data_IF_973528440929
#
_entry.id   IF_973528440929
#
_cell.length_a   1.000
_cell.length_b   1.000
_cell.length_c   1.000
_cell.angle_alpha   90.00
_cell.angle_beta   90.00
_cell.angle_gamma   90.00
#
_symmetry.space_group_name_H-M   'P 1'
#
loop_
_entity.id
_entity.type
_entity.pdbx_description
1 polymer ?
#
# COMPACT_ATOMS: atom_id res chain seq x y z
N UNK A 1 -13.85 15.82 -10.25
CA UNK A 1 -14.19 14.75 -9.13
C UNK A 1 -13.02 14.71 -7.94
N UNK A 2 -13.42 14.75 -6.58
CA UNK A 2 -12.47 15.00 -5.84
C UNK A 2 -12.94 14.48 -4.24
N UNK A 3 -12.01 13.52 -3.48
CA UNK A 3 -12.18 12.72 -2.24
C UNK A 3 -11.90 13.08 -1.07
N UNK A 4 -12.53 12.91 -0.01
CA UNK A 4 -12.07 13.77 0.75
C UNK A 4 -11.07 12.63 1.73
N UNK A 5 -11.32 11.05 1.57
CA UNK A 5 -10.64 10.44 2.78
C UNK A 5 -9.89 9.19 1.41
N UNK A 6 -8.89 8.90 0.72
CA UNK A 6 -8.40 8.58 0.25
C UNK A 6 -7.59 7.22 0.89
N UNK A 7 -7.88 6.22 0.36
CA UNK A 7 -6.82 5.06 0.57
C UNK A 7 -6.00 4.45 -0.17
N UNK A 8 -4.86 4.87 -0.46
CA UNK A 8 -3.52 4.72 -1.81
C UNK A 8 -3.00 3.42 -1.39
N UNK A 9 -2.54 2.36 -1.69
CA UNK A 9 -2.09 0.96 -1.76
C UNK A 9 -1.15 1.39 -2.71
N UNK A 10 0.12 1.12 -1.64
CA UNK A 10 1.45 0.59 -2.87
C UNK A 10 2.28 -0.49 -1.85
N UNK A 11 2.61 -1.17 -3.16
CA UNK A 11 3.44 -2.16 -2.35
C UNK A 11 4.40 -2.30 -3.81
N UNK A 12 5.33 -2.91 -3.49
CA UNK A 12 6.57 -3.14 -4.51
C UNK A 12 6.48 -3.32 -6.03
N UNK A 13 5.68 -2.19 -6.52
CA UNK A 13 5.39 -2.50 -8.13
C UNK A 13 5.97 -0.80 -9.15
N UNK A 14 6.09 -1.23 -10.06
CA UNK A 14 5.83 0.26 -10.84
C UNK A 14 4.78 1.12 -11.15
N UNK A 15 3.90 1.29 -10.52
CA UNK A 15 2.90 1.39 -10.68
C UNK A 15 2.69 2.30 -9.10
N UNK A 16 3.08 2.25 -7.94
CA UNK A 16 3.30 2.48 -7.02
C UNK A 16 3.14 4.23 -7.78
N UNK A 17 4.26 4.87 -7.84
CA UNK A 17 3.73 5.84 -7.75
C UNK A 17 3.10 6.78 -8.79
N UNK A 18 2.16 5.89 -10.35
CA UNK A 18 1.41 6.88 -10.85
C UNK A 18 0.74 6.46 -9.40
N UNK A 19 -0.04 5.74 -8.95
CA UNK A 19 -0.56 5.48 -7.65
C UNK A 19 -1.32 6.69 -6.98
N UNK A 20 0.22 7.15 -6.35
CA UNK A 20 0.42 8.09 -5.43
C UNK A 20 0.07 9.87 -6.16
N UNK A 21 0.51 9.47 -6.98
CA UNK A 21 0.12 10.90 -7.88
C UNK A 21 -0.97 10.86 -8.23
N UNK A 22 -1.71 10.17 -8.42
CA UNK A 22 -2.82 10.08 -8.86
C UNK A 22 -4.08 9.89 -7.71
N UNK A 23 -4.07 9.53 -6.72
CA UNK A 23 -4.49 10.15 -5.39
C UNK A 23 -3.95 11.40 -4.48
N UNK A 24 -3.09 11.90 -5.05
CA UNK A 24 -2.62 13.35 -4.58
C UNK A 24 -3.88 14.48 -5.34
N UNK A 25 -3.86 13.93 -6.89
CA UNK A 25 -4.96 14.46 -7.75
C UNK A 25 -6.49 14.70 -7.66
N UNK A 26 -6.79 13.47 -7.01
CA UNK A 26 -8.40 13.04 -6.66
C UNK A 26 -8.25 13.54 -5.40
N UNK A 27 -7.39 13.84 -4.41
CA UNK A 27 -7.78 14.64 -2.74
C UNK A 27 -8.19 16.19 -2.78
N UNK A 28 -9.71 16.03 -2.58
CA UNK A 28 -9.62 17.79 -2.28
C UNK A 28 -9.15 18.58 -1.27
N UNK A 29 -9.07 19.54 -1.20
CA UNK A 29 -8.39 20.40 -0.35
C UNK A 29 -8.20 20.15 0.90
N UNK A 30 -7.54 20.08 1.91
CA UNK A 30 -8.02 19.80 3.19
C UNK A 30 -8.40 18.38 3.54
N UNK A 31 -8.74 17.46 2.54
CA UNK A 31 -8.34 15.91 2.47
C UNK A 31 -7.18 15.08 3.88
N UNK A 32 -7.55 13.92 3.73
CA UNK A 32 -6.44 13.04 3.97
C UNK A 32 -6.32 12.18 3.23
N UNK A 33 -5.26 11.27 2.96
CA UNK A 33 -4.64 10.14 2.36
C UNK A 33 -3.53 8.98 3.17
N UNK A 34 -4.64 8.02 3.18
CA UNK A 34 -3.88 7.01 4.33
C UNK A 34 -3.13 5.98 3.40
N UNK A 35 -2.11 6.05 3.18
CA UNK A 35 -0.94 5.30 2.78
C UNK A 35 -1.02 3.46 3.32
N UNK A 36 -1.23 2.88 2.70
CA UNK A 36 -1.34 1.34 2.81
C UNK A 36 0.17 0.83 2.35
N UNK A 37 1.31 0.53 3.17
CA UNK A 37 2.29 -0.55 2.54
C UNK A 37 2.13 -1.85 2.21
N UNK A 38 2.05 -2.65 1.62
CA UNK A 38 1.61 -4.00 1.83
C UNK A 38 3.36 -4.58 1.83
N UNK A 39 3.59 -5.79 2.61
CA UNK A 39 4.94 -6.18 2.66
C UNK A 39 4.29 -7.84 2.51
N UNK A 40 4.62 -8.14 1.10
CA UNK A 40 4.47 -9.52 0.65
C UNK A 40 4.66 -11.07 1.39
N UNK A 41 4.09 -11.68 1.33
CA UNK A 41 3.66 -12.91 3.01
C UNK A 41 4.65 -13.46 2.64
N UNK A 42 5.04 -13.85 1.44
CA UNK A 42 6.69 -14.20 1.07
C UNK A 42 7.83 -14.04 2.21
N UNK A 43 7.66 -12.92 2.92
CA UNK A 43 8.58 -12.82 3.89
C UNK A 43 8.26 -13.73 5.27
N UNK A 44 7.42 -13.90 5.60
CA UNK A 44 6.39 -15.13 6.48
C UNK A 44 7.43 -16.04 6.05
N UNK A 45 7.61 -16.43 5.19
CA UNK A 45 8.33 -17.52 4.72
C UNK A 45 9.77 -17.84 5.18
N UNK A 46 10.24 -16.22 5.29
CA UNK A 46 11.79 -16.20 5.20
C UNK A 46 11.68 -16.35 7.23
N UNK A 47 10.74 -15.78 7.70
CA UNK A 47 10.74 -15.77 9.44
C UNK A 47 10.11 -16.85 10.34
N UNK A 48 9.78 -17.62 9.65
CA UNK A 48 9.03 -18.69 10.14
C UNK A 48 7.34 -18.72 10.36
N UNK A 49 6.83 -19.98 10.43
CA UNK A 49 5.11 -19.97 9.75
C UNK A 49 4.83 -19.07 11.16
N UNK A 50 4.97 -19.40 12.50
CA UNK A 50 3.87 -18.58 13.29
C UNK A 50 4.77 -17.09 13.66
N UNK A 51 5.65 -16.54 12.71
CA UNK A 51 5.91 -15.11 13.14
C UNK A 51 5.36 -13.85 13.53
N UNK A 52 3.42 -14.37 13.42
CA UNK A 52 2.39 -13.28 13.66
C UNK A 52 2.52 -13.66 15.26
N UNK A 53 2.77 -14.85 15.47
CA UNK A 53 1.66 -14.78 16.49
C UNK A 53 3.15 -14.97 17.91
N UNK A 54 4.46 -14.52 17.21
CA UNK A 54 5.66 -15.08 18.09
C UNK A 54 6.18 -13.71 18.36
N UNK A 55 7.04 -13.13 19.68
CA UNK A 55 7.55 -12.07 19.98
C UNK A 55 8.30 -12.11 19.77
N UNK A 56 9.45 -13.01 19.48
CA UNK A 56 10.72 -12.90 19.06
C UNK A 56 10.76 -12.77 17.76
N UNK A 57 10.09 -13.70 16.87
CA UNK A 57 9.83 -13.16 15.61
C UNK A 57 9.48 -11.86 14.80
N UNK A 58 8.46 -11.52 15.65
CA UNK A 58 8.45 -10.19 15.56
C UNK A 58 9.09 -9.24 15.47
N UNK A 59 9.86 -9.65 17.02
CA UNK A 59 11.19 -8.53 17.03
C UNK A 59 12.53 -8.85 15.51
N UNK A 60 12.40 -10.29 15.40
CA UNK A 60 13.38 -9.82 14.42
C UNK A 60 13.19 -9.85 12.94
N UNK A 61 11.40 -9.29 12.74
CA UNK A 61 10.94 -8.92 11.60
C UNK A 61 10.83 -7.40 11.86
N UNK A 62 11.26 -6.80 12.99
CA UNK A 62 11.26 -5.00 13.18
C UNK A 62 13.35 -5.23 13.18
N UNK A 63 13.59 -6.07 13.19
CA UNK A 63 15.05 -5.78 12.91
C UNK A 63 15.47 -6.23 11.51
N UNK A 64 14.49 -6.72 11.12
CA UNK A 64 14.96 -6.56 9.26
C UNK A 64 14.15 -5.33 8.79
N UNK A 65 13.40 -5.18 9.47
CA UNK A 65 12.80 -3.63 8.40
C UNK A 65 13.84 -2.53 8.90
N UNK A 66 14.92 -2.42 9.84
CA UNK A 66 15.64 -1.70 10.59
C UNK A 66 16.66 -1.67 9.12
N UNK A 67 16.81 -2.55 8.16
CA UNK A 67 18.02 -3.22 7.15
C UNK A 67 17.35 -2.44 5.43
N UNK A 68 17.33 -2.78 4.61
CA UNK A 68 17.45 -2.49 3.31
C UNK A 68 15.35 -2.42 3.31
N UNK A 69 14.99 -3.54 3.46
CA UNK A 69 13.68 -3.12 3.45
C UNK A 69 13.09 -1.88 3.85
N UNK A 70 13.35 -1.84 5.11
CA UNK A 70 12.90 -1.02 6.15
C UNK A 70 13.36 0.51 5.67
N UNK A 71 14.54 0.72 5.29
CA UNK A 71 14.34 2.37 4.29
C UNK A 71 13.96 2.46 3.08
N UNK A 72 13.52 1.21 2.34
CA UNK A 72 13.39 1.27 1.32
C UNK A 72 11.56 1.88 1.86
N UNK A 73 11.08 1.04 2.79
CA UNK A 73 9.80 1.71 3.47
C UNK A 73 9.37 3.19 3.74
N UNK A 74 10.97 3.43 4.46
CA UNK A 74 10.83 4.78 4.87
C UNK A 74 11.06 5.32 3.97
N UNK A 75 11.81 5.59 3.27
CA UNK A 75 12.20 6.39 1.81
C UNK A 75 10.55 6.64 1.27
N UNK A 76 9.87 5.64 0.88
CA UNK A 76 8.49 5.82 0.21
C UNK A 76 7.75 6.60 1.48
N UNK A 77 7.64 6.19 2.57
CA UNK A 77 6.75 7.13 3.11
C UNK A 77 7.42 8.67 3.07
N UNK A 78 8.48 9.06 3.84
CA UNK A 78 8.93 10.23 3.93
C UNK A 78 8.34 11.10 1.51
N UNK A 79 9.02 10.15 0.76
CA UNK A 79 8.69 10.98 -0.08
C UNK A 79 7.26 10.89 -0.15
N UNK A 80 6.12 10.33 -0.16
CA UNK A 80 4.58 10.63 -0.13
C UNK A 80 4.06 11.36 0.68
N UNK A 81 4.66 11.51 2.12
CA UNK A 81 4.53 12.23 3.14
C UNK A 81 4.97 14.04 3.19
N UNK A 82 6.04 13.92 2.89
CA UNK A 82 5.93 15.27 2.02
C UNK A 82 5.27 16.18 0.86
N UNK A 83 5.16 15.51 -0.39
CA UNK A 83 3.85 15.37 -0.98
C UNK A 83 2.30 15.74 -0.77
N UNK A 84 2.22 15.26 0.32
CA UNK A 84 1.02 15.15 1.23
C UNK A 84 0.60 16.75 1.93
N UNK A 85 1.77 16.33 2.75
CA UNK A 85 2.06 17.77 3.65
C UNK A 85 2.20 18.89 3.20
N UNK A 86 2.45 19.07 1.68
CA UNK A 86 3.15 19.93 0.50
C UNK A 86 1.61 20.45 -0.07
N UNK A 87 0.76 19.73 -0.16
CA UNK A 87 0.14 20.00 -0.43
C UNK A 87 -1.16 20.71 0.59
N UNK A 88 -0.97 20.38 1.80
CA UNK A 88 -1.86 21.06 2.94
C UNK A 88 -3.20 19.75 3.62
N UNK A 89 -2.73 18.52 3.14
CA UNK A 89 -3.35 17.76 3.01
C UNK A 89 -2.83 16.71 4.61
N UNK A 90 -3.82 16.36 5.22
CA UNK A 90 -3.37 15.16 5.91
C UNK A 90 -2.49 13.58 5.59
N UNK A 91 -1.66 12.69 6.69
CA UNK A 91 -0.86 11.94 5.74
C UNK A 91 -1.16 11.40 6.89
N UNK A 92 -1.60 9.70 6.21
CA UNK A 92 -1.18 8.57 7.77
C UNK A 92 -0.70 7.63 6.51
N UNK A 93 -0.22 6.91 7.66
CA UNK A 93 0.68 5.45 7.09
C UNK A 93 0.57 4.15 7.85
N UNK A 94 0.46 3.20 7.03
CA UNK A 94 0.44 2.02 8.23
C UNK A 94 1.18 0.90 7.13
N UNK A 95 1.55 -0.22 7.19
CA UNK A 95 2.23 -0.98 7.10
C UNK A 95 1.00 -2.41 7.15
N UNK A 96 1.33 -3.17 6.51
CA UNK A 96 0.84 -4.95 6.59
C UNK A 96 1.50 -5.79 5.94
N UNK A 97 1.25 -6.93 6.23
CA UNK A 97 2.15 -8.09 5.77
C UNK A 97 1.22 -9.23 5.42
N UNK A 98 1.25 -10.08 4.39
CA UNK A 98 0.48 -10.77 3.56
C UNK A 98 0.16 -10.29 2.45
N UNK A 99 -1.10 -10.87 1.37
CA UNK A 99 -1.19 -10.96 0.42
C UNK A 99 -2.07 -9.54 0.05
N UNK A 100 -1.83 -9.06 -0.63
CA UNK A 100 -2.02 -7.50 -0.72
C UNK A 100 -3.63 -7.08 -0.82
N UNK A 101 -4.04 -8.11 -1.82
CA UNK A 101 -5.59 -7.49 -1.83
C UNK A 101 -6.36 -8.52 -0.56
N UNK A 102 -6.17 -8.94 0.42
CA UNK A 102 -6.70 -9.28 1.33
C UNK A 102 -6.54 -8.17 2.51
N UNK A 103 -5.15 -7.34 2.36
CA UNK A 103 -4.55 -6.70 3.19
C UNK A 103 -5.69 -4.90 2.99
N UNK A 104 -5.62 -4.73 1.87
CA UNK A 104 -6.11 -3.39 1.56
C UNK A 104 -7.64 -3.92 1.43
N UNK A 105 -8.36 -4.95 1.54
CA UNK A 105 -9.63 -5.48 1.64
C UNK A 105 -10.05 -4.70 3.36
N UNK A 106 -9.13 -5.38 4.49
CA UNK A 106 -9.19 -5.24 5.82
C UNK A 106 -8.71 -3.65 6.00
N UNK A 107 -8.38 -2.83 5.57
CA UNK A 107 -7.56 -1.86 5.43
C UNK A 107 -9.10 -0.77 5.39
N UNK A 108 -9.57 -1.74 4.01
CA UNK A 108 -10.49 -0.14 3.62
C UNK A 108 -11.38 -0.57 3.99
N UNK A 109 -11.97 -1.88 5.12
CA UNK A 109 -13.54 -1.88 5.94
C UNK A 109 -13.15 -1.42 7.28
N UNK A 110 -12.24 -1.44 7.72
CA UNK A 110 -11.44 -0.39 9.01
C UNK A 110 -11.62 0.96 8.99
N UNK A 111 -11.60 1.55 8.03
CA UNK A 111 -11.76 3.05 7.94
C UNK A 111 -12.87 3.27 7.52
N UNK A 112 -12.87 4.73 7.69
CA UNK A 112 -13.62 5.90 6.87
C UNK A 112 -12.89 6.36 5.15
N UNK A 113 -13.04 5.80 4.42
CA UNK A 113 -12.58 6.19 3.25
C UNK A 113 -13.24 6.55 1.81
N UNK A 114 -13.73 6.86 1.04
CA UNK A 114 -14.18 7.50 0.38
C UNK A 114 -14.21 6.66 -1.32
N UNK A 115 -12.53 6.16 -1.47
CA UNK A 115 -12.12 5.72 -2.69
C UNK A 115 -10.80 5.32 -2.41
N UNK A 116 -10.58 4.08 -3.18
CA UNK A 116 -8.96 3.32 -3.13
C UNK A 116 -8.37 3.68 -4.39
N UNK A 117 -7.28 3.78 -4.43
CA UNK A 117 -6.12 3.74 -5.39
C UNK A 117 -5.26 2.84 -5.57
N UNK A 118 -5.44 2.02 -6.36
CA UNK A 118 -3.61 1.49 -6.65
C UNK A 118 -3.22 1.62 -8.24
N UNK A 119 -2.06 1.18 -8.05
CA UNK A 119 -1.15 0.37 -9.31
C UNK A 119 -1.79 -0.39 -10.01
N UNK A 120 -0.95 -0.42 -11.44
CA UNK A 120 -1.36 -1.48 -11.87
C UNK A 120 -0.89 -2.53 -11.60
N UNK A 121 -1.59 -3.67 -11.76
CA UNK A 121 -0.89 -4.98 -10.76
C UNK A 121 0.39 -5.54 -11.85
N UNK A 122 1.46 -5.84 -11.32
CA UNK A 122 2.49 -6.78 -12.06
C UNK A 122 1.90 -7.49 -13.11
N UNK A 123 2.30 -7.45 -14.36
CA UNK A 123 2.20 -8.71 -15.12
C UNK A 123 2.66 -9.98 -14.89
N UNK A 124 1.40 -11.26 -14.77
CA UNK A 124 1.84 -12.24 -14.76
C UNK A 124 3.30 -13.19 -15.49
N UNK A 125 3.91 -13.71 -14.60
CA UNK A 125 5.52 -13.94 -15.26
C UNK A 125 6.57 -12.72 -15.10
N UNK A 126 6.28 -11.69 -14.33
CA UNK A 126 7.31 -10.59 -14.21
C UNK A 126 8.30 -11.40 -12.90
N UNK A 127 9.42 -10.56 -13.30
CA UNK A 127 10.48 -11.17 -12.42
C UNK A 127 10.13 -10.25 -11.12
N UNK A 128 10.81 -10.54 -9.98
CA UNK A 128 10.93 -9.67 -8.73
C UNK A 128 9.82 -10.63 -7.63
N UNK A 129 9.49 -9.93 -7.00
CA UNK A 129 8.34 -10.77 -5.62
C UNK A 129 7.22 -10.83 -6.53
N UNK A 130 6.85 -12.00 -5.26
CA UNK A 130 5.80 -12.84 -6.62
C UNK A 130 4.42 -12.32 -6.03
N UNK A 131 4.40 -11.67 -4.95
CA UNK A 131 3.11 -11.40 -4.65
C UNK A 131 3.16 -10.23 -5.57
N UNK A 132 1.09 -10.03 -6.00
CA UNK A 132 0.84 -8.94 -6.46
C UNK A 132 -0.41 -8.78 -6.01
N UNK A 133 -0.69 -7.40 -6.70
CA UNK A 133 -2.48 -7.19 -6.32
C UNK A 133 -3.91 -7.99 -7.01
N UNK A 134 -4.23 -8.77 -6.49
CA UNK A 134 -5.14 -9.72 -6.94
C UNK A 134 -6.61 -8.87 -7.36
N UNK A 135 -6.67 -8.28 -8.67
CA UNK A 135 -8.15 -7.41 -8.88
C UNK A 135 -9.28 -7.87 -8.90
N UNK A 136 -9.28 -9.56 -8.89
CA UNK A 136 -11.11 -10.19 -8.78
C UNK A 136 -11.22 -10.10 -7.33
N UNK A 137 -9.92 -10.21 -6.52
CA UNK A 137 -10.59 -9.97 -5.27
C UNK A 137 -10.96 -9.13 -4.45
N UNK A 138 -10.15 -8.19 -5.16
CA UNK A 138 -10.60 -6.53 -4.84
C UNK A 138 -12.10 -6.14 -5.44
N UNK A 139 -12.36 -6.43 -6.72
CA UNK A 139 -13.63 -6.09 -7.28
C UNK A 139 -14.79 -6.96 -6.66
N UNK A 140 -15.02 -8.20 -5.84
CA UNK A 140 -15.58 -8.96 -5.30
C UNK A 140 -15.61 -8.59 -3.50
N UNK A 141 -14.92 -8.16 -3.67
CA UNK A 141 -14.90 -7.42 -1.95
C UNK A 141 -14.92 -5.97 -1.35
N UNK A 142 -14.77 -5.27 -1.99
CA UNK A 142 -14.58 -4.06 -1.90
C UNK A 142 -15.97 -3.36 -1.62
N UNK A 143 -16.61 -2.36 -0.78
CA UNK A 143 -17.49 -2.03 -1.03
C UNK A 143 -17.37 -0.11 -1.55
N UNK A 144 -15.79 0.11 -1.89
CA UNK A 144 -15.50 1.36 -1.98
C UNK A 144 -15.41 1.29 -3.40
N UNK A 145 -15.34 2.65 -4.54
CA UNK A 145 -14.90 3.10 -5.87
C UNK A 145 -13.32 2.34 -5.87
N UNK A 146 -13.16 1.71 -7.12
CA UNK A 146 -11.49 1.77 -7.07
C UNK A 146 -10.93 2.18 -8.23
N UNK A 147 -9.66 2.79 -8.20
CA UNK A 147 -9.04 3.39 -9.18
C UNK A 147 -7.89 2.86 -9.35
N UNK A 148 -7.61 2.65 -10.89
CA UNK A 148 -5.96 1.75 -11.09
C UNK A 148 -5.46 2.83 -11.92
N UNK A 149 -4.70 3.47 -11.20
CA UNK A 149 -3.80 4.35 -12.20
C UNK A 149 -2.45 3.29 -13.08
N UNK A 150 -2.60 3.72 -14.51
CA UNK A 150 -1.59 2.42 -15.41
C UNK A 150 -0.46 2.84 -14.98
N UNK A 151 0.62 1.55 -15.14
CA UNK A 151 1.63 1.34 -15.13
C UNK A 151 2.28 2.20 -15.97
N UNK A 152 1.60 2.01 -17.18
CA UNK A 152 2.62 3.22 -18.37
C UNK A 152 2.96 3.95 -18.56
N UNK A 153 2.38 4.69 -17.18
CA UNK A 153 2.96 6.18 -17.15
C UNK A 153 3.78 6.73 -16.99
N UNK A 154 4.48 6.85 -17.51
CA UNK A 154 5.79 7.13 -16.86
C UNK A 154 6.52 7.91 -18.59
#
# INVERSE_FOLDING_TARGET
MQFKNILVASHDTPGARAAERLALTLCEAGGSLHHLYVVPDLWKGMLGDDWLNNAVTQDRFGKYLEGQLGREIDEARQRLQADVEGRGLRYHFEFRVGKPAHCLLEAAGEGSHDIVVIGAPRPKGTEGLRSRMELEILVRGLALPLVIAPASAQ
#
